data_IF_382012969839
#
_entry.id   IF_382012969839
#
_cell.length_a   1.000
_cell.length_b   1.000
_cell.length_c   1.000
_cell.angle_alpha   90.00
_cell.angle_beta   90.00
_cell.angle_gamma   90.00
#
_symmetry.space_group_name_H-M   'P 1'
#
loop_
_entity.id
_entity.type
_entity.pdbx_description
1 polymer ?
#
# COMPACT_ATOMS: atom_id res chain seq x y z
N UNK A 1 -12.42 -15.49 39.86
CA UNK A 1 -12.09 -15.67 38.32
C UNK A 1 -12.14 -13.99 37.93
N UNK A 2 -11.00 -13.85 37.54
CA UNK A 2 -10.09 -12.34 37.17
C UNK A 2 -10.29 -12.55 35.57
N UNK A 3 -11.41 -12.25 34.66
CA UNK A 3 -10.85 -12.01 33.20
C UNK A 3 -10.11 -11.60 33.02
N UNK A 4 -9.33 -11.72 32.07
CA UNK A 4 -7.90 -11.38 31.58
C UNK A 4 -8.38 -9.79 30.35
N UNK A 5 -7.92 -8.90 31.00
CA UNK A 5 -8.32 -7.49 29.75
C UNK A 5 -7.33 -8.01 29.23
N UNK A 6 -7.35 -7.87 27.86
CA UNK A 6 -6.64 -8.42 27.03
C UNK A 6 -5.90 -7.15 26.24
N UNK A 7 -4.87 -6.78 26.62
CA UNK A 7 -3.93 -5.82 26.38
C UNK A 7 -4.46 -5.28 24.96
N UNK A 8 -4.90 -3.75 24.46
CA UNK A 8 -5.42 -2.99 23.56
C UNK A 8 -4.31 -2.57 23.11
N UNK A 9 -3.35 -1.93 23.41
CA UNK A 9 -2.24 -1.07 22.93
C UNK A 9 -1.45 -1.19 21.63
N UNK A 10 -1.89 -2.22 21.25
CA UNK A 10 -1.01 -3.20 19.62
C UNK A 10 -2.24 -2.37 18.57
N UNK A 11 -3.22 -1.98 18.84
CA UNK A 11 -4.61 -1.72 17.85
C UNK A 11 -4.98 -0.35 17.02
N UNK A 12 -4.02 0.90 17.76
CA UNK A 12 -4.37 2.08 17.88
C UNK A 12 -3.86 2.72 16.37
N UNK A 13 -2.77 1.79 15.73
CA UNK A 13 -2.08 2.47 14.63
C UNK A 13 -2.98 2.05 13.42
N UNK A 14 -4.26 1.73 13.34
CA UNK A 14 -4.69 0.98 12.00
C UNK A 14 -6.38 1.63 11.64
N UNK A 15 -7.08 1.87 12.80
CA UNK A 15 -7.65 2.46 12.88
C UNK A 15 -8.42 3.70 11.88
N UNK A 16 -8.56 3.85 10.93
CA UNK A 16 -8.83 5.24 10.00
C UNK A 16 -10.54 5.74 10.19
N UNK A 17 -10.55 6.47 10.84
CA UNK A 17 -12.13 7.37 11.17
C UNK A 17 -12.09 8.36 9.96
N UNK A 18 -13.76 7.50 9.42
CA UNK A 18 -14.22 9.05 8.52
C UNK A 18 -15.51 9.13 8.65
N UNK A 19 -15.08 10.64 8.80
CA UNK A 19 -16.15 11.24 8.67
C UNK A 19 -17.76 11.33 7.81
N UNK A 20 -19.32 11.42 8.09
CA UNK A 20 -19.37 11.46 7.30
C UNK A 20 -21.32 12.38 7.57
N UNK A 21 -21.24 13.50 7.17
CA UNK A 21 -22.11 14.56 7.41
C UNK A 21 -22.24 15.64 6.27
N UNK A 22 -23.96 16.18 6.68
CA UNK A 22 -24.05 17.04 5.71
C UNK A 22 -23.42 18.38 5.61
N UNK A 23 -22.79 18.44 6.82
CA UNK A 23 -22.33 20.13 6.92
C UNK A 23 -20.88 19.63 6.92
N UNK A 24 -19.79 20.84 6.23
CA UNK A 24 -18.86 20.52 6.27
C UNK A 24 -18.16 21.09 7.66
N UNK A 25 -17.12 20.26 8.07
CA UNK A 25 -16.84 20.30 9.77
C UNK A 25 -14.95 20.81 9.46
N UNK A 26 -14.84 21.57 9.78
CA UNK A 26 -12.81 21.97 10.03
C UNK A 26 -12.53 20.39 10.79
N UNK A 27 -11.73 19.47 10.00
CA UNK A 27 -11.23 18.09 10.66
C UNK A 27 -10.11 18.02 9.61
N UNK A 28 -9.19 17.17 10.36
CA UNK A 28 -8.45 16.32 9.73
C UNK A 28 -8.43 14.89 9.01
N UNK A 29 -9.98 14.39 9.60
CA UNK A 29 -10.23 13.36 9.23
C UNK A 29 -10.81 13.24 7.91
N UNK A 30 -10.93 12.22 6.91
CA UNK A 30 -11.71 12.36 5.97
C UNK A 30 -12.92 12.41 5.96
N UNK A 31 -13.73 13.36 5.31
CA UNK A 31 -15.13 14.05 5.57
C UNK A 31 -15.60 13.35 4.14
N UNK A 32 -17.03 12.95 4.25
CA UNK A 32 -17.57 12.39 2.49
C UNK A 32 -18.98 13.27 2.90
N UNK A 33 -19.37 13.95 2.23
CA UNK A 33 -20.92 14.33 2.00
C UNK A 33 -21.98 13.05 2.44
N UNK A 34 -23.01 13.56 3.17
CA UNK A 34 -24.29 12.50 3.38
C UNK A 34 -25.03 12.43 1.93
N UNK A 35 -25.34 13.32 1.32
CA UNK A 35 -25.89 13.23 0.09
C UNK A 35 -25.07 12.41 -0.94
N UNK A 36 -23.72 12.48 -0.87
CA UNK A 36 -22.44 11.90 -1.37
C UNK A 36 -22.77 10.26 -1.41
N UNK A 37 -22.69 9.97 0.24
CA UNK A 37 -22.97 8.20 0.59
C UNK A 37 -24.04 8.22 0.40
N UNK A 38 -24.97 9.01 0.29
CA UNK A 38 -26.73 7.94 0.41
C UNK A 38 -27.45 8.28 -1.29
N UNK A 39 -26.65 9.12 -1.76
CA UNK A 39 -27.18 9.21 -3.46
C UNK A 39 -26.19 9.07 -4.40
N UNK A 40 -24.98 9.57 -4.36
CA UNK A 40 -23.92 9.07 -5.25
C UNK A 40 -23.29 7.69 -4.89
N UNK A 41 -22.15 7.72 -5.57
CA UNK A 41 -21.17 6.62 -5.52
C UNK A 41 -20.23 6.16 -3.85
N UNK A 42 -20.64 6.91 -3.53
CA UNK A 42 -19.83 7.45 -1.93
C UNK A 42 -20.28 6.06 -0.72
N UNK A 43 -21.09 5.45 -1.10
CA UNK A 43 -21.16 3.80 -0.68
C UNK A 43 -20.24 2.99 -0.72
N UNK A 44 -19.89 2.88 -2.48
CA UNK A 44 -18.54 2.58 -3.60
C UNK A 44 -18.15 2.58 -2.92
N UNK A 45 -17.40 4.16 -2.75
CA UNK A 45 -16.08 4.58 -2.09
C UNK A 45 -15.78 4.08 -0.68
N UNK A 46 -16.58 4.23 0.34
CA UNK A 46 -16.57 3.55 1.69
C UNK A 46 -16.36 2.14 1.66
N UNK A 47 -17.11 1.45 0.80
CA UNK A 47 -16.74 -0.02 0.22
C UNK A 47 -15.13 -0.18 -0.25
N UNK A 48 -14.45 0.42 -1.16
CA UNK A 48 -13.28 0.36 -1.14
C UNK A 48 -12.28 0.67 -0.82
N UNK A 49 -12.35 1.32 0.71
CA UNK A 49 -11.57 1.69 1.56
C UNK A 49 -11.91 0.57 3.00
N UNK A 50 -12.87 -0.02 2.94
CA UNK A 50 -12.95 -1.03 4.44
C UNK A 50 -12.27 -1.97 3.22
N UNK A 51 -12.31 -2.26 2.31
CA UNK A 51 -11.71 -3.31 1.75
C UNK A 51 -10.47 -3.38 1.79
N UNK A 52 -9.87 -2.17 1.28
CA UNK A 52 -8.38 -2.34 1.49
C UNK A 52 -7.70 -2.34 2.90
N UNK A 53 -8.50 -1.70 3.73
CA UNK A 53 -8.03 -1.73 5.29
C UNK A 53 -8.17 -3.16 5.97
N UNK A 54 -9.21 -4.18 5.29
CA UNK A 54 -8.88 -5.60 5.70
C UNK A 54 -8.10 -6.22 5.21
N UNK A 55 -7.86 -5.91 3.62
CA UNK A 55 -6.46 -6.49 3.33
C UNK A 55 -5.31 -6.58 3.80
N UNK A 56 -5.17 -5.34 4.41
CA UNK A 56 -4.31 -4.83 5.20
C UNK A 56 -3.80 -5.74 6.40
N UNK A 57 -5.52 -5.85 7.21
CA UNK A 57 -5.28 -6.71 8.01
C UNK A 57 -4.79 -8.00 7.84
N UNK A 58 -5.49 -8.68 7.34
CA UNK A 58 -5.26 -10.05 6.69
C UNK A 58 -3.71 -10.13 6.84
N UNK A 59 -2.51 -9.46 6.04
CA UNK A 59 -1.95 -8.99 5.70
C UNK A 59 -1.12 -8.89 7.30
N UNK A 60 -1.24 -7.99 7.90
CA UNK A 60 -0.49 -8.06 9.06
C UNK A 60 -0.60 -8.96 10.01
N UNK A 61 -1.47 -9.80 9.95
CA UNK A 61 -2.04 -11.16 10.72
C UNK A 61 -0.86 -12.15 10.18
N UNK A 62 -0.53 -12.21 9.10
CA UNK A 62 0.28 -13.26 8.72
C UNK A 62 1.79 -12.83 8.47
N UNK A 63 2.38 -11.22 8.61
CA UNK A 63 3.67 -10.70 8.67
C UNK A 63 4.58 -11.32 10.15
N UNK A 64 2.70 -11.14 11.04
CA UNK A 64 3.32 -10.94 12.53
C UNK A 64 3.86 -12.45 12.59
N UNK A 65 3.54 -13.66 11.54
CA UNK A 65 3.85 -14.65 12.03
C UNK A 65 5.53 -15.30 11.13
N UNK A 66 5.91 -14.53 10.26
CA UNK A 66 6.91 -14.65 9.79
C UNK A 66 7.89 -13.95 8.92
N UNK A 67 7.59 -12.16 9.73
CA UNK A 67 8.68 -11.55 9.89
C UNK A 67 9.78 -12.21 11.40
N UNK A 68 10.84 -12.04 11.10
CA UNK A 68 12.03 -12.30 12.36
C UNK A 68 13.04 -11.09 12.75
N UNK A 69 12.92 -10.24 11.55
CA UNK A 69 13.96 -8.72 12.16
C UNK A 69 13.49 -7.51 11.77
N UNK A 70 12.73 -7.59 11.06
CA UNK A 70 11.71 -6.22 11.47
C UNK A 70 10.07 -6.59 12.40
N UNK A 71 10.11 -5.07 12.64
CA UNK A 71 8.57 -5.14 13.44
C UNK A 71 7.28 -5.15 12.37
N UNK A 72 6.01 -6.24 12.75
CA UNK A 72 5.69 -5.46 11.24
C UNK A 72 4.40 -4.87 11.50
N UNK A 73 4.30 -4.00 12.40
CA UNK A 73 3.72 -2.96 12.15
C UNK A 73 4.35 -1.46 11.66
N UNK A 74 5.62 -1.47 11.97
CA UNK A 74 6.50 -0.44 11.14
C UNK A 74 6.74 -0.70 9.98
N UNK A 75 7.07 -2.21 9.24
CA UNK A 75 6.91 -2.31 8.00
C UNK A 75 5.88 -2.07 7.11
N UNK A 76 4.90 -2.52 7.58
CA UNK A 76 3.08 -2.33 7.22
C UNK A 76 3.39 -1.18 7.14
N UNK A 77 3.23 0.06 8.21
CA UNK A 77 3.31 1.65 8.06
C UNK A 77 3.88 1.82 6.62
N UNK A 78 5.19 1.62 6.71
CA UNK A 78 5.91 2.26 5.89
C UNK A 78 5.60 1.47 4.12
N UNK A 79 5.48 0.22 3.71
CA UNK A 79 4.98 -0.41 2.71
C UNK A 79 3.24 0.72 2.38
N UNK A 80 2.42 1.03 3.37
CA UNK A 80 1.02 1.48 3.42
C UNK A 80 1.72 2.82 2.47
N UNK A 81 2.57 3.64 3.01
CA UNK A 81 2.91 5.25 2.30
C UNK A 81 3.66 4.79 0.93
N UNK A 82 3.94 3.61 0.80
CA UNK A 82 5.00 3.32 -0.16
C UNK A 82 3.85 3.26 -1.35
N UNK A 83 3.15 2.65 -1.20
CA UNK A 83 1.56 2.25 -1.90
C UNK A 83 0.71 3.20 -2.55
N UNK A 84 0.53 4.10 -1.10
CA UNK A 84 0.29 5.13 -1.39
C UNK A 84 0.70 6.05 -2.44
N UNK A 85 1.74 6.46 -2.32
CA UNK A 85 2.90 7.44 -3.54
C UNK A 85 2.61 6.67 -4.77
N UNK A 86 3.89 5.72 -4.44
CA UNK A 86 3.37 4.92 -5.72
C UNK A 86 1.69 5.04 -6.64
N UNK A 87 1.02 4.52 -6.11
CA UNK A 87 -0.49 4.68 -6.90
C UNK A 87 -1.05 6.34 -7.02
N UNK A 88 -0.68 6.97 -6.30
CA UNK A 88 -1.12 8.70 -6.84
C UNK A 88 0.24 8.90 -7.71
N UNK A 89 1.88 8.61 -7.30
CA UNK A 89 2.31 8.83 -9.15
C UNK A 89 2.22 8.72 -10.44
N UNK A 90 1.32 7.35 -10.38
CA UNK A 90 1.02 6.72 -11.04
C UNK A 90 -0.26 6.63 -11.70
N UNK A 91 -1.67 7.19 -10.96
CA UNK A 91 -2.45 7.30 -11.42
C UNK A 91 -3.53 5.91 -11.26
N UNK A 92 -3.25 5.27 -9.91
CA UNK A 92 -3.69 3.80 -10.47
C UNK A 92 -4.54 3.51 -9.42
N UNK A 93 -4.94 2.56 -9.04
CA UNK A 93 -5.61 1.92 -7.88
C UNK A 93 -4.91 0.13 -7.94
N UNK A 94 -4.60 -0.20 -6.61
CA UNK A 94 -3.69 -1.69 -6.51
C UNK A 94 -5.32 -2.13 -6.02
N UNK A 95 -5.37 -3.69 -7.13
CA UNK A 95 -5.97 -4.60 -6.52
C UNK A 95 -5.96 -5.40 -5.39
N UNK A 96 -7.15 -6.02 -4.64
CA UNK A 96 -6.71 -6.35 -3.64
C UNK A 96 -5.60 -7.49 -3.82
N UNK A 97 -5.60 -8.28 -4.77
CA UNK A 97 -4.48 -9.65 -5.14
C UNK A 97 -2.90 -8.86 -5.09
N UNK A 98 -3.01 -7.60 -5.84
CA UNK A 98 -1.80 -6.58 -5.78
C UNK A 98 -1.05 -5.97 -4.68
N UNK A 99 -2.17 -5.54 -3.84
CA UNK A 99 -1.63 -5.02 -2.84
C UNK A 99 -1.44 -6.12 -1.24
N UNK A 100 -1.51 -7.40 -1.31
CA UNK A 100 -1.77 -8.42 -0.90
C UNK A 100 -0.14 -8.87 -0.92
N UNK A 101 0.24 -9.12 -2.47
CA UNK A 101 1.76 -9.74 -3.19
C UNK A 101 2.71 -8.31 -3.24
N UNK A 102 2.42 -7.57 -3.37
CA UNK A 102 3.45 -6.29 -3.24
C UNK A 102 3.47 -6.26 -1.47
N UNK A 103 2.56 -6.03 -1.21
CA UNK A 103 2.66 -5.77 0.68
C UNK A 103 3.84 -6.72 1.46
N UNK A 104 3.51 -8.27 0.81
CA UNK A 104 3.84 -9.26 1.32
C UNK A 104 5.77 -9.38 0.88
N UNK A 105 5.57 -8.53 -0.58
CA UNK A 105 7.22 -9.05 -1.18
C UNK A 105 8.15 -8.11 -0.14
N UNK A 106 7.46 -6.57 -0.08
CA UNK A 106 8.25 -5.92 0.76
C UNK A 106 8.54 -5.78 2.07
N UNK A 107 7.87 -7.05 2.84
CA UNK A 107 7.98 -6.99 4.15
C UNK A 107 8.81 -7.98 3.91
N UNK A 108 9.23 -9.04 3.48
CA UNK A 108 9.88 -10.10 3.36
C UNK A 108 11.45 -9.47 2.81
N UNK A 109 11.21 -8.84 2.18
CA UNK A 109 12.45 -7.78 1.63
C UNK A 109 13.21 -7.34 2.76
N UNK A 110 12.46 -6.48 3.18
CA UNK A 110 12.97 -5.74 4.49
C UNK A 110 13.36 -6.77 5.45
N UNK A 111 12.58 -7.42 6.05
CA UNK A 111 13.28 -8.92 6.83
C UNK A 111 14.69 -9.35 6.87
N UNK A 112 14.60 -9.40 5.07
CA UNK A 112 16.17 -10.21 4.38
C UNK A 112 17.23 -9.54 4.65
N UNK A 113 16.81 -7.76 4.35
CA UNK A 113 17.94 -6.97 4.55
C UNK A 113 18.33 -6.73 5.61
N UNK A 114 17.57 -6.73 6.47
CA UNK A 114 17.84 -6.30 7.89
C UNK A 114 18.68 -7.49 8.65
N UNK A 115 18.41 -8.69 8.03
CA UNK A 115 19.27 -10.13 8.68
C UNK A 115 20.56 -9.69 8.01
N UNK A 116 20.92 -9.70 6.75
CA UNK A 116 22.31 -9.16 6.17
C UNK A 116 22.45 -8.83 4.78
N UNK A 117 23.30 -8.83 3.79
CA UNK A 117 23.47 -8.45 2.61
C UNK A 117 22.87 -9.53 2.42
N UNK A 118 21.70 -9.92 0.88
CA UNK A 118 21.15 -11.00 0.24
C UNK A 118 21.37 -10.61 -1.30
N UNK A 119 22.58 -11.43 -1.88
CA UNK A 119 22.15 -11.45 -3.43
C UNK A 119 21.21 -12.07 -4.15
N UNK A 120 20.52 -11.10 -5.07
CA UNK A 120 19.15 -11.75 -5.84
C UNK A 120 19.49 -11.19 -7.19
N UNK A 121 19.63 -11.79 -7.86
CA UNK A 121 19.36 -11.28 -9.79
C UNK A 121 18.40 -11.31 -9.94
N UNK A 122 18.18 -10.15 -11.04
CA UNK A 122 17.08 -10.33 -11.70
C UNK A 122 17.61 -10.42 -13.09
N UNK A 123 16.76 -11.48 -13.81
CA UNK A 123 16.67 -12.03 -14.74
C UNK A 123 16.55 -10.85 -16.13
N UNK A 124 17.76 -10.79 -17.12
CA UNK A 124 17.70 -10.14 -18.20
C UNK A 124 17.85 -8.36 -17.72
N UNK A 125 18.16 -8.08 -16.67
CA UNK A 125 17.87 -7.19 -15.90
C UNK A 125 18.41 -5.92 -17.07
N UNK A 126 19.41 -6.11 -17.65
CA UNK A 126 19.54 -4.35 -18.67
C UNK A 126 18.57 -4.34 -19.75
N UNK A 127 18.48 -5.40 -20.12
CA UNK A 127 16.86 -5.30 -20.73
C UNK A 127 16.09 -4.33 -20.43
N UNK A 128 15.96 -4.94 -19.21
CA UNK A 128 14.02 -4.72 -18.89
C UNK A 128 14.72 -3.30 -18.11
N UNK A 129 15.57 -2.57 -17.65
CA UNK A 129 15.98 -1.94 -17.43
C UNK A 129 15.86 -0.46 -18.30
N UNK A 130 16.15 -0.84 -19.74
CA UNK A 130 16.12 -0.13 -20.90
C UNK A 130 14.67 -0.10 -21.28
N UNK A 131 14.00 -1.25 -20.97
CA UNK A 131 12.52 -1.14 -21.32
C UNK A 131 11.71 -0.18 -20.15
N UNK A 132 11.84 -0.14 -19.54
CA UNK A 132 10.98 0.35 -18.15
C UNK A 132 11.99 1.28 -17.50
N UNK A 133 12.69 1.97 -18.17
CA UNK A 133 13.67 2.91 -17.04
C UNK A 133 12.60 4.08 -16.48
N UNK A 134 11.46 4.57 -17.15
CA UNK A 134 10.69 5.49 -16.63
C UNK A 134 9.59 4.49 -15.09
N UNK A 135 9.30 3.83 -15.40
CA UNK A 135 8.75 3.04 -14.16
C UNK A 135 9.90 2.47 -13.17
N UNK A 136 10.78 2.67 -13.46
CA UNK A 136 12.27 1.52 -12.43
C UNK A 136 12.54 2.99 -11.80
N UNK A 137 12.92 3.84 -12.49
CA UNK A 137 13.41 5.42 -11.87
C UNK A 137 11.92 5.80 -10.53
N UNK A 138 10.79 5.90 -10.98
CA UNK A 138 9.90 5.85 -9.92
C UNK A 138 9.91 5.56 -8.96
N UNK A 139 9.91 4.01 -9.00
CA UNK A 139 9.82 2.82 -7.60
C UNK A 139 10.71 2.98 -6.98
N UNK A 140 12.24 3.57 -7.71
CA UNK A 140 13.54 3.95 -7.04
C UNK A 140 13.27 5.08 -6.10
N UNK A 141 12.49 6.17 -6.54
CA UNK A 141 12.68 7.29 -5.98
C UNK A 141 11.33 6.95 -5.03
N UNK A 142 10.21 6.22 -5.02
CA UNK A 142 9.85 5.97 -3.64
C UNK A 142 10.17 5.06 -3.02
N UNK A 143 11.24 4.33 -2.88
CA UNK A 143 11.96 3.32 -2.13
C UNK A 143 12.91 4.54 -1.19
N UNK A 144 13.19 5.22 -1.76
CA UNK A 144 14.32 6.05 -0.69
C UNK A 144 14.06 6.05 0.69
N UNK A 145 12.65 6.77 0.87
CA UNK A 145 12.44 6.68 2.04
C UNK A 145 11.99 5.50 3.18
N UNK A 146 11.95 4.21 2.44
CA UNK A 146 12.19 2.83 3.20
C UNK A 146 13.61 2.99 3.58
N UNK A 147 14.37 3.12 2.38
CA UNK A 147 15.84 2.86 2.64
C UNK A 147 16.30 3.26 3.86
N UNK A 148 15.90 5.34 4.13
CA UNK A 148 16.25 6.21 5.27
C UNK A 148 15.66 5.31 6.52
N UNK A 149 14.10 5.21 6.41
CA UNK A 149 13.61 4.47 7.36
C UNK A 149 13.88 3.35 8.45
N UNK A 150 14.65 2.56 7.15
CA UNK A 150 15.03 1.37 7.76
C UNK A 150 16.69 0.81 7.76
N UNK A 151 17.69 2.00 7.36
CA UNK A 151 19.10 2.32 7.20
C UNK A 151 19.49 1.03 6.18
N UNK A 152 18.68 0.36 5.10
CA UNK A 152 19.27 -0.01 4.43
C UNK A 152 19.63 -0.21 2.79
N UNK A 153 19.76 -0.31 1.83
CA UNK A 153 20.08 -0.30 0.79
C UNK A 153 19.62 -1.54 -0.04
N UNK A 154 18.49 -1.08 -1.02
CA UNK A 154 17.44 -1.77 -2.07
C UNK A 154 18.22 -2.27 -3.69
N UNK A 155 19.08 -2.93 -4.09
CA UNK A 155 19.42 -3.26 -4.98
C UNK A 155 18.64 -3.31 -6.24
N UNK A 156 19.23 -3.06 -7.34
CA UNK A 156 18.25 -2.73 -8.60
C UNK A 156 17.86 -3.51 -9.02
N UNK A 157 18.18 -5.07 -8.45
CA UNK A 157 17.28 -6.42 -8.87
C UNK A 157 16.26 -6.34 -8.69
N UNK A 158 16.19 -6.08 -7.16
CA UNK A 158 14.84 -5.89 -6.50
C UNK A 158 14.00 -4.99 -6.69
N UNK A 159 14.81 -3.92 -6.81
CA UNK A 159 13.42 -2.61 -7.83
C UNK A 159 13.10 -3.11 -9.14
N UNK A 160 13.69 -3.81 -10.05
CA UNK A 160 13.41 -4.86 -11.05
C UNK A 160 11.70 -5.76 -11.04
N UNK A 161 12.43 -5.90 -9.88
CA UNK A 161 11.26 -7.44 -8.84
C UNK A 161 10.09 -6.34 -8.57
N UNK A 162 9.84 -5.39 -8.25
CA UNK A 162 9.49 -4.65 -7.13
C UNK A 162 8.38 -3.95 -8.82
N UNK A 163 9.44 -3.40 -9.58
CA UNK A 163 8.71 -3.48 -10.74
C UNK A 163 7.63 -4.04 -11.84
N UNK A 164 7.86 -4.99 -11.48
CA UNK A 164 7.43 -6.10 -12.20
C UNK A 164 5.75 -6.45 -11.73
N UNK A 165 5.89 -6.13 -10.46
CA UNK A 165 4.16 -6.14 -9.93
C UNK A 165 3.76 -5.23 -10.59
N UNK A 166 4.05 -4.06 -10.74
CA UNK A 166 3.08 -2.84 -11.82
C UNK A 166 3.32 -2.98 -13.13
N UNK A 167 4.23 -3.72 -13.74
CA UNK A 167 3.77 -4.01 -14.97
C UNK A 167 3.15 -5.34 -15.89
N UNK A 168 3.04 -6.44 -14.71
CA UNK A 168 2.62 -7.50 -14.93
C UNK A 168 1.48 -7.72 -14.77
N UNK A 169 0.30 -6.58 -15.10
CA UNK A 169 -1.04 -6.78 -14.62
C UNK A 169 -1.66 -6.04 -15.77
N UNK A 170 -3.31 -6.73 -15.82
CA UNK A 170 -4.03 -5.10 -16.89
C UNK A 170 -4.59 -4.37 -15.75
N UNK A 171 -4.12 -3.39 -15.76
CA UNK A 171 -4.49 -2.39 -15.42
C UNK A 171 -5.64 -1.84 -15.75
N UNK A 172 -6.61 -2.49 -14.25
CA UNK A 172 -7.95 -1.76 -14.74
C UNK A 172 -7.60 -0.39 -14.37
N UNK A 173 -8.04 0.31 -15.84
CA UNK A 173 -8.71 1.77 -15.92
C UNK A 173 -9.65 1.74 -14.78
N UNK A 174 -10.18 3.12 -14.16
CA UNK A 174 -10.98 3.95 -13.62
C UNK A 174 -12.03 3.94 -14.46
N UNK A 175 -13.10 3.33 -14.59
CA UNK A 175 -13.99 3.86 -15.59
C UNK A 175 -14.39 5.48 -16.38
N UNK A 176 -13.90 6.10 -16.73
CA UNK A 176 -14.46 7.52 -17.12
C UNK A 176 -15.38 6.99 -17.78
N UNK A 177 -16.80 6.97 -17.22
CA UNK A 177 -18.11 7.12 -17.65
C UNK A 177 -18.65 7.76 -16.03
N UNK A 178 -18.50 8.84 -15.65
CA UNK A 178 -19.54 9.77 -16.21
C UNK A 178 -19.04 11.30 -16.06
N UNK A 179 -18.95 11.53 -17.11
CA UNK A 179 -18.77 13.18 -16.68
C UNK A 179 -19.54 13.77 -18.66
N UNK A 180 -20.76 13.53 -18.45
CA UNK A 180 -21.68 14.09 -19.40
C UNK A 180 -23.06 14.26 -19.28
N UNK A 181 -23.98 14.29 -18.39
CA UNK A 181 -25.51 14.87 -17.79
C UNK A 181 -25.74 15.89 -16.75
N UNK A 182 -25.74 16.84 -16.78
CA UNK A 182 -26.61 17.63 -17.68
C UNK A 182 -26.34 18.94 -17.24
N UNK A 183 -26.91 20.09 -17.98
CA UNK A 183 -26.31 21.72 -17.88
C UNK A 183 -26.54 22.29 -16.70
#
# INVERSE_FOLDING_TARGET
MRSSIRNWSHWTNAIRYTLVSPFPIATTLTQFDLADVLYYDGVTALDLLIERESTYLRVAETLTQILQHVKPDTALLAIKWFNARVSAALGITLSSNMLIGLTMHLACLLDRLLEGPTHTDFPDKERYVQQHDAMISLIRHELIAIEQAFSLAISEDEVCTICRFFISQDISQPTKEVINAYP
#
